data_IF_847726667962
#
_entry.id   IF_847726667962
#
_cell.length_a   1.000
_cell.length_b   1.000
_cell.length_c   1.000
_cell.angle_alpha   90.00
_cell.angle_beta   90.00
_cell.angle_gamma   90.00
#
_symmetry.space_group_name_H-M   'P 1'
#
loop_
_entity.id
_entity.type
_entity.pdbx_description
1 polymer ?
#
# COMPACT_ATOMS: atom_id res chain seq x y z
N UNK A 1 22.21 9.46 13.38
CA UNK A 1 21.36 9.47 12.75
C UNK A 1 20.33 10.66 12.41
N UNK A 2 20.29 10.72 11.03
CA UNK A 2 19.75 12.72 11.32
C UNK A 2 17.99 12.70 11.25
N UNK A 3 17.50 13.56 12.21
CA UNK A 3 16.36 14.15 12.19
C UNK A 3 15.42 13.47 11.07
N UNK A 4 14.12 13.03 10.73
CA UNK A 4 13.61 12.39 10.21
C UNK A 4 13.58 11.25 9.56
N UNK A 5 15.00 10.27 9.78
CA UNK A 5 15.11 8.83 9.45
C UNK A 5 14.45 7.94 10.50
N UNK A 6 13.46 6.84 9.81
CA UNK A 6 12.59 5.92 10.44
C UNK A 6 13.42 5.04 10.76
N UNK A 7 13.42 4.79 11.88
CA UNK A 7 13.88 3.71 12.85
C UNK A 7 12.88 2.52 13.44
N UNK A 8 13.54 1.50 13.65
CA UNK A 8 12.54 0.27 14.37
C UNK A 8 13.34 0.17 15.63
N UNK A 9 12.87 0.56 16.67
CA UNK A 9 13.03 0.14 18.25
C UNK A 9 12.21 -1.76 18.47
N UNK A 10 13.42 -2.16 18.96
CA UNK A 10 13.46 -3.41 19.10
C UNK A 10 12.60 -3.69 20.24
N UNK A 11 12.81 -2.93 21.34
CA UNK A 11 11.83 -3.03 22.58
C UNK A 11 10.61 -3.04 22.56
N UNK A 12 9.86 -1.67 21.73
CA UNK A 12 8.70 -1.70 21.66
C UNK A 12 7.98 -2.42 20.28
N UNK A 13 9.32 -2.71 19.63
CA UNK A 13 8.26 -3.51 18.28
C UNK A 13 7.85 -2.40 17.36
N UNK A 14 8.01 -1.78 17.34
CA UNK A 14 7.43 -0.27 16.40
C UNK A 14 8.55 0.36 15.76
N UNK A 15 7.89 0.90 14.19
CA UNK A 15 9.04 2.34 13.68
C UNK A 15 8.62 3.45 14.43
N UNK A 16 9.48 4.08 14.28
CA UNK A 16 9.44 5.68 14.98
C UNK A 16 10.04 6.82 13.86
N UNK A 17 9.86 7.69 13.53
CA UNK A 17 10.80 8.30 13.10
C UNK A 17 11.76 9.30 14.03
N UNK A 18 13.09 8.80 13.84
CA UNK A 18 13.93 9.88 15.40
C UNK A 18 14.30 11.42 15.13
N UNK A 19 13.71 11.56 16.04
CA UNK A 19 13.44 13.25 15.97
C UNK A 19 14.95 14.09 16.85
N UNK A 20 15.58 13.56 18.02
CA UNK A 20 16.32 13.81 18.36
C UNK A 20 17.04 13.14 19.32
N UNK A 21 18.12 13.25 20.11
CA UNK A 21 18.33 12.48 21.46
C UNK A 21 18.77 13.78 22.77
N UNK A 22 18.21 12.95 23.69
CA UNK A 22 17.98 13.52 24.97
C UNK A 22 18.91 12.83 26.25
N UNK A 23 20.17 13.41 26.37
CA UNK A 23 20.85 12.85 27.20
C UNK A 23 21.42 11.11 26.83
N UNK A 24 20.65 9.61 27.79
CA UNK A 24 20.84 9.14 27.14
C UNK A 24 20.63 7.99 26.12
N UNK A 25 18.89 8.69 25.83
CA UNK A 25 17.92 8.02 25.02
C UNK A 25 17.53 9.39 23.98
N UNK A 26 17.17 8.26 22.86
CA UNK A 26 16.86 9.68 21.65
C UNK A 26 15.47 9.46 21.40
N UNK A 27 14.48 10.63 21.02
CA UNK A 27 13.34 10.70 21.16
C UNK A 27 12.83 10.32 19.92
N UNK A 28 11.70 9.07 19.76
CA UNK A 28 11.31 8.69 18.26
C UNK A 28 9.62 9.37 18.21
N UNK A 29 9.20 9.55 17.23
CA UNK A 29 7.96 10.51 16.73
C UNK A 29 7.40 8.97 16.30
N UNK A 30 5.92 8.68 16.40
CA UNK A 30 5.18 7.43 15.44
C UNK A 30 5.11 8.20 14.25
N UNK A 31 5.27 6.76 13.11
CA UNK A 31 4.80 7.49 11.81
C UNK A 31 3.19 7.56 12.44
N UNK A 32 2.81 8.84 11.16
CA UNK A 32 1.51 9.37 11.27
C UNK A 32 1.41 10.17 12.22
N UNK A 33 2.05 10.32 13.34
CA UNK A 33 1.86 11.40 14.14
C UNK A 33 1.45 10.59 15.59
N UNK A 34 1.28 11.40 16.71
CA UNK A 34 1.11 10.33 18.35
C UNK A 34 1.93 11.01 19.07
N UNK A 35 1.36 10.26 20.08
CA UNK A 35 2.78 10.38 21.34
C UNK A 35 4.15 10.17 21.38
N UNK A 36 4.81 10.74 21.01
CA UNK A 36 6.69 10.34 21.22
C UNK A 36 7.24 9.59 22.57
N UNK A 37 7.90 8.63 22.22
CA UNK A 37 8.44 8.12 23.15
C UNK A 37 10.00 8.08 23.50
N UNK A 38 10.46 7.67 24.05
CA UNK A 38 12.34 7.59 24.41
C UNK A 38 12.48 6.14 23.64
N UNK A 39 13.66 6.00 23.50
CA UNK A 39 14.33 4.69 23.70
C UNK A 39 15.66 4.33 23.65
N UNK A 40 16.06 3.46 23.92
CA UNK A 40 17.59 3.09 24.10
C UNK A 40 18.42 3.12 22.41
N UNK A 41 19.08 3.83 22.58
CA UNK A 41 20.24 3.75 21.04
C UNK A 41 20.32 2.23 20.72
N UNK A 42 20.97 2.10 21.41
CA UNK A 42 21.51 0.65 20.95
C UNK A 42 20.49 -0.02 20.70
N UNK A 43 19.04 0.03 21.08
CA UNK A 43 17.92 -1.08 21.02
C UNK A 43 17.39 -0.41 19.52
N UNK A 44 17.86 0.69 19.27
CA UNK A 44 17.04 0.52 17.72
C UNK A 44 18.02 0.75 16.57
N UNK A 45 17.10 0.11 15.53
CA UNK A 45 18.33 0.06 14.23
C UNK A 45 17.57 0.76 13.13
N UNK A 46 17.95 1.55 11.71
CA UNK A 46 17.35 2.04 10.95
C UNK A 46 16.18 0.62 10.24
N UNK A 47 15.21 1.36 9.91
CA UNK A 47 13.86 0.31 9.67
C UNK A 47 13.96 -0.13 8.03
N UNK A 48 13.85 -1.52 8.26
CA UNK A 48 14.05 -1.76 6.83
C UNK A 48 12.86 -1.40 5.90
N UNK A 49 13.18 -1.63 4.34
CA UNK A 49 11.68 -1.08 3.53
C UNK A 49 9.90 -1.82 3.63
N UNK A 50 10.81 -2.73 4.56
CA UNK A 50 9.11 -3.49 5.02
C UNK A 50 8.58 -2.99 5.74
N UNK A 51 9.64 -2.81 7.17
CA UNK A 51 8.90 -2.59 8.58
C UNK A 51 8.54 -0.64 7.95
N UNK A 52 8.77 0.41 7.70
CA UNK A 52 9.05 1.02 6.77
C UNK A 52 7.33 1.55 6.37
N UNK A 53 7.03 0.30 4.93
CA UNK A 53 5.78 0.22 4.41
C UNK A 53 4.92 -0.52 5.48
N UNK A 54 4.92 -1.22 6.69
CA UNK A 54 4.03 -1.82 7.58
C UNK A 54 3.79 -0.81 8.12
N UNK A 55 4.72 0.04 8.82
CA UNK A 55 4.37 1.39 9.77
C UNK A 55 3.07 2.26 9.00
N UNK A 56 4.16 2.84 7.91
CA UNK A 56 3.11 3.47 7.01
C UNK A 56 1.81 3.21 6.81
N UNK A 57 1.66 1.57 7.00
CA UNK A 57 -0.09 0.60 5.85
C UNK A 57 -0.80 1.12 7.55
N UNK A 58 -0.32 0.92 9.14
CA UNK A 58 -0.65 1.37 10.35
C UNK A 58 -1.15 2.43 10.55
N UNK A 59 -0.46 3.54 10.35
CA UNK A 59 -0.69 5.06 10.37
C UNK A 59 -1.50 5.47 9.35
N UNK A 60 -1.79 4.72 7.92
CA UNK A 60 -2.94 5.01 7.16
C UNK A 60 -4.18 4.53 8.02
N UNK A 61 -4.41 3.20 8.56
CA UNK A 61 -5.45 2.50 9.22
C UNK A 61 -6.14 3.25 10.61
N UNK A 62 -4.91 4.15 11.58
CA UNK A 62 -4.56 4.36 12.39
C UNK A 62 -5.56 5.98 12.12
N UNK A 63 -5.05 6.45 11.08
CA UNK A 63 -5.90 7.63 10.62
C UNK A 63 -7.07 7.16 10.25
N UNK A 64 -7.71 6.48 9.80
CA UNK A 64 -8.51 6.10 8.81
C UNK A 64 -9.91 5.86 10.28
N UNK A 65 -9.33 5.17 11.23
CA UNK A 65 -10.19 5.11 12.43
C UNK A 65 -10.60 6.15 13.28
N UNK A 66 -9.35 7.26 13.37
CA UNK A 66 -9.91 8.85 13.65
C UNK A 66 -10.20 9.56 13.04
N UNK A 67 -10.09 9.56 11.80
CA UNK A 67 -11.37 10.29 10.64
C UNK A 67 -12.44 9.50 10.33
N UNK A 68 -12.58 8.08 10.82
CA UNK A 68 -14.01 7.90 10.95
C UNK A 68 -14.43 7.56 12.39
N UNK A 69 -13.73 8.44 13.25
CA UNK A 69 -14.36 8.36 14.79
C UNK A 69 -16.22 8.95 14.11
N UNK A 70 -17.04 7.92 14.31
CA UNK A 70 -18.19 8.17 13.63
C UNK A 70 -18.46 9.55 13.84
N UNK A 71 -18.26 10.84 12.88
CA UNK A 71 -18.48 12.34 13.18
C UNK A 71 -19.53 12.28 13.92
N UNK A 72 -19.54 12.65 15.43
CA UNK A 72 -20.11 12.50 16.62
C UNK A 72 -21.07 13.17 16.54
N UNK A 73 -21.21 14.35 15.53
CA UNK A 73 -22.32 15.35 14.74
C UNK A 73 -22.95 14.41 14.04
N UNK A 74 -22.53 13.39 13.27
CA UNK A 74 -23.41 12.85 12.11
C UNK A 74 -24.46 11.86 12.73
N UNK A 75 -25.89 12.28 12.77
CA UNK A 75 -26.77 11.24 13.03
C UNK A 75 -26.34 9.76 12.55
N UNK A 76 -26.70 8.71 13.41
CA UNK A 76 -26.84 7.38 13.16
C UNK A 76 -28.12 7.15 12.21
N UNK A 77 -27.63 5.74 11.50
CA UNK A 77 -28.86 5.42 10.60
C UNK A 77 -29.36 3.78 11.17
N UNK A 78 -30.89 4.12 11.00
CA UNK A 78 -31.39 2.89 11.45
C UNK A 78 -30.40 1.39 10.50
N UNK A 79 -30.53 -0.10 11.25
CA UNK A 79 -29.83 -1.20 10.63
C UNK A 79 -31.68 -1.80 9.90
N UNK A 80 -31.50 -1.57 8.30
CA UNK A 80 -32.10 -2.00 7.59
C UNK A 80 -32.89 -3.41 8.48
N UNK A 81 -34.56 -3.32 8.27
CA UNK A 81 -34.87 -4.55 9.05
C UNK A 81 -35.45 -4.44 10.35
N UNK A 82 -34.60 -3.62 11.08
CA UNK A 82 -34.89 -3.16 12.75
C UNK A 82 -35.91 -2.21 12.88
N UNK A 83 -36.99 -2.58 13.36
CA UNK A 83 -38.34 -1.99 13.99
C UNK A 83 -37.71 -0.68 15.04
N UNK A 84 -36.95 -1.06 15.82
CA UNK A 84 -36.64 -0.06 16.91
C UNK A 84 -35.28 0.95 16.38
N UNK A 85 -34.87 0.62 15.77
CA UNK A 85 -34.27 1.38 14.67
C UNK A 85 -34.98 2.36 13.97
N UNK A 86 -35.73 2.11 13.47
CA UNK A 86 -36.56 2.49 12.02
C UNK A 86 -37.32 3.62 13.15
N UNK A 87 -37.61 3.43 14.31
CA UNK A 87 -38.87 4.30 15.27
C UNK A 87 -37.75 5.12 15.75
N UNK A 88 -36.55 4.60 16.50
CA UNK A 88 -35.81 6.10 17.08
C UNK A 88 -35.56 7.12 15.93
N UNK A 89 -34.88 6.14 14.64
CA UNK A 89 -34.80 7.51 13.05
C UNK A 89 -36.34 8.32 12.85
N UNK A 90 -37.62 7.68 13.27
CA UNK A 90 -38.58 8.77 13.12
C UNK A 90 -38.76 9.72 13.58
N UNK A 91 -38.58 8.88 14.77
CA UNK A 91 -38.48 10.14 16.41
C UNK A 91 -37.67 11.28 16.23
N UNK A 92 -36.60 11.04 15.71
CA UNK A 92 -35.70 11.83 15.38
C UNK A 92 -36.02 12.57 14.39
N UNK A 93 -36.44 12.49 13.51
CA UNK A 93 -36.93 13.38 12.04
C UNK A 93 -38.82 13.86 12.38
N UNK A 94 -39.14 13.61 13.24
CA UNK A 94 -40.41 14.42 14.00
C UNK A 94 -39.93 15.71 14.62
N UNK A 95 -39.20 15.58 15.53
CA UNK A 95 -38.02 16.49 16.52
C UNK A 95 -36.93 17.79 15.40
N UNK A 96 -36.77 17.01 14.52
CA UNK A 96 -36.19 18.01 13.15
C UNK A 96 -37.44 18.98 12.82
N UNK A 97 -38.48 18.59 12.59
CA UNK A 97 -39.32 18.83 11.92
C UNK A 97 -40.33 20.06 12.92
N UNK A 98 -40.16 19.80 14.14
CA UNK A 98 -40.22 20.52 15.51
C UNK A 98 -39.52 21.54 15.99
N UNK A 99 -38.34 21.63 15.31
CA UNK A 99 -36.75 22.27 15.96
C UNK A 99 -36.79 21.93 17.31
N UNK A 100 -37.36 20.77 18.00
CA UNK A 100 -36.55 20.16 19.47
C UNK A 100 -35.11 19.40 19.10
N UNK A 101 -34.21 20.62 19.55
CA UNK A 101 -32.68 19.83 19.11
C UNK A 101 -32.18 18.92 20.78
N UNK A 102 -33.13 19.40 21.71
CA UNK A 102 -32.84 18.27 22.79
C UNK A 102 -33.70 16.78 22.44
N UNK A 103 -34.65 16.89 21.58
CA UNK A 103 -35.33 15.75 21.12
C UNK A 103 -34.65 14.77 20.20
N UNK A 104 -34.30 15.64 19.70
CA UNK A 104 -32.98 14.92 18.34
C UNK A 104 -31.48 14.32 18.85
N UNK A 105 -30.86 15.34 20.01
CA UNK A 105 -30.18 14.66 20.29
C UNK A 105 -30.71 13.14 21.46
N UNK A 106 -31.48 13.08 22.16
CA UNK A 106 -31.77 11.96 22.63
C UNK A 106 -32.17 10.95 22.05
N UNK A 107 -33.10 11.14 20.94
CA UNK A 107 -33.08 10.22 19.79
C UNK A 107 -31.88 9.32 18.97
N UNK A 108 -30.96 10.45 18.62
CA UNK A 108 -29.60 9.84 18.56
C UNK A 108 -28.52 8.82 19.58
N UNK A 109 -29.26 9.66 20.88
CA UNK A 109 -28.19 8.72 22.00
C UNK A 109 -29.03 7.49 21.90
N UNK A 110 -29.88 7.11 21.75
CA UNK A 110 -31.09 5.72 22.32
C UNK A 110 -30.56 5.00 21.12
N UNK A 111 -30.46 5.70 19.74
CA UNK A 111 -30.59 4.47 18.60
C UNK A 111 -28.98 3.80 18.80
N UNK A 112 -27.81 5.01 19.37
CA UNK A 112 -26.43 4.54 19.49
C UNK A 112 -26.23 3.34 20.79
N UNK A 113 -27.15 3.51 21.51
CA UNK A 113 -27.24 2.50 22.75
C UNK A 113 -27.80 1.21 22.11
N UNK A 114 -29.03 1.11 21.21
CA UNK A 114 -29.95 -0.11 20.91
C UNK A 114 -28.63 -0.41 20.23
N UNK A 115 -27.89 -0.01 18.97
CA UNK A 115 -27.45 -0.74 18.11
C UNK A 115 -25.58 -1.06 18.88
N UNK A 116 -25.47 -0.68 19.95
CA UNK A 116 -24.44 -1.63 20.66
C UNK A 116 -25.04 -2.58 21.40
N UNK A 117 -26.08 -2.27 21.78
CA UNK A 117 -26.26 -3.88 22.60
C UNK A 117 -27.25 -5.07 21.93
N UNK A 118 -27.44 -4.22 20.39
CA UNK A 118 -28.58 -5.16 19.93
C UNK A 118 -27.68 -5.88 18.46
N UNK A 119 -27.07 -4.87 17.91
CA UNK A 119 -26.30 -4.99 16.72
C UNK A 119 -25.05 -5.09 16.82
N UNK A 120 -24.26 -5.08 17.48
CA UNK A 120 -22.66 -5.22 17.90
C UNK A 120 -21.97 -4.17 17.31
N UNK A 121 -22.51 -2.61 17.52
CA UNK A 121 -21.55 -1.47 16.86
C UNK A 121 -21.53 -1.32 15.44
N UNK A 122 -22.54 -0.83 14.60
CA UNK A 122 -22.45 -0.46 12.88
C UNK A 122 -20.61 -0.82 12.84
N UNK A 123 -20.12 -1.49 11.97
CA UNK A 123 -19.18 -1.68 11.26
C UNK A 123 -19.62 -1.09 9.92
N UNK A 124 -19.21 0.34 10.21
CA UNK A 124 -19.06 1.40 9.28
C UNK A 124 -18.02 1.00 8.79
N UNK A 125 -18.08 0.96 7.08
CA UNK A 125 -16.61 -0.51 6.71
C UNK A 125 -15.50 -0.18 6.60
N UNK A 126 -14.81 0.11 7.12
CA UNK A 126 -13.27 0.32 7.54
C UNK A 126 -12.90 -0.56 6.60
N UNK A 127 -11.88 0.32 5.50
CA UNK A 127 -11.35 -0.13 4.47
C UNK A 127 -9.76 -0.12 5.52
N UNK A 128 -9.74 -1.51 6.21
CA UNK A 128 -8.14 -2.23 6.76
C UNK A 128 -7.64 -2.34 5.56
N UNK A 129 -6.53 -0.97 5.41
CA UNK A 129 -5.28 -1.63 4.42
C UNK A 129 -4.28 -2.69 5.25
N UNK A 130 -3.80 -3.46 4.29
CA UNK A 130 -2.88 -4.35 4.99
C UNK A 130 -1.94 -4.45 3.53
N UNK A 131 0.14 -3.72 4.70
CA UNK A 131 0.60 -3.97 3.89
C UNK A 131 1.13 -5.64 3.34
N UNK A 132 1.12 -6.40 2.35
CA UNK A 132 1.23 -7.85 1.74
C UNK A 132 2.53 -7.61 0.61
N UNK A 133 3.65 -8.45 1.10
CA UNK A 133 4.92 -8.35 0.54
C UNK A 133 4.56 -9.33 -0.77
N UNK A 134 5.34 -8.63 -1.68
CA UNK A 134 5.72 -9.56 -2.95
C UNK A 134 6.64 -9.64 -3.14
N UNK A 135 7.21 -10.83 -3.71
CA UNK A 135 8.23 -11.24 -4.58
C UNK A 135 7.95 -11.27 -5.96
N UNK A 136 8.94 -10.48 -6.60
CA UNK A 136 9.37 -11.00 -7.86
C UNK A 136 9.70 -12.38 -8.50
N UNK A 137 9.38 -13.39 -9.12
CA UNK A 137 10.28 -14.61 -9.69
C UNK A 137 9.83 -14.42 -11.27
N UNK A 138 10.88 -15.07 -12.09
CA UNK A 138 10.51 -15.19 -12.83
C UNK A 138 9.59 -16.40 -13.68
N UNK A 139 8.44 -16.28 -14.22
CA UNK A 139 7.50 -17.11 -14.79
C UNK A 139 7.71 -18.32 -15.69
N UNK A 140 7.79 -19.85 -14.86
CA UNK A 140 8.68 -21.08 -15.19
C UNK A 140 6.87 -21.47 -16.85
N UNK A 141 5.67 -20.61 -16.43
CA UNK A 141 5.13 -20.65 -17.52
C UNK A 141 5.14 -20.23 -19.10
N UNK A 142 6.14 -19.29 -18.70
CA UNK A 142 6.03 -18.70 -20.03
C UNK A 142 7.67 -18.58 -20.64
N UNK A 143 8.09 -18.89 -22.22
CA UNK A 143 9.29 -19.26 -22.44
C UNK A 143 9.98 -17.80 -22.90
N UNK A 144 11.16 -17.53 -22.60
CA UNK A 144 11.65 -16.00 -23.03
C UNK A 144 12.14 -15.72 -24.54
N UNK A 145 11.91 -14.87 -24.81
CA UNK A 145 12.06 -13.93 -26.26
C UNK A 145 13.48 -13.49 -26.36
N UNK A 146 13.90 -13.59 -27.55
CA UNK A 146 14.80 -13.30 -28.50
C UNK A 146 15.30 -12.74 -29.39
N UNK A 147 15.82 -11.40 -29.65
CA UNK A 147 15.58 -10.56 -30.88
C UNK A 147 17.03 -9.92 -30.73
N UNK A 148 18.07 -10.18 -32.38
CA UNK A 148 18.68 -9.26 -32.31
C UNK A 148 18.14 -8.06 -33.69
N UNK A 149 18.74 -7.02 -33.52
CA UNK A 149 19.03 -5.87 -34.45
C UNK A 149 20.49 -5.21 -34.78
N UNK A 150 20.68 -5.41 -36.28
CA UNK A 150 21.71 -5.17 -37.31
C UNK A 150 21.66 -3.03 -36.68
N UNK A 151 22.99 -2.63 -35.76
CA UNK A 151 23.25 -1.37 -35.92
C UNK A 151 24.49 -0.79 -36.26
N UNK A 152 25.16 -1.67 -37.32
CA UNK A 152 26.37 -1.38 -38.23
C UNK A 152 25.59 -0.59 -39.54
N UNK A 153 26.62 0.25 -39.46
CA UNK A 153 26.25 1.45 -40.88
C UNK A 153 27.29 2.98 -39.70
N UNK A 154 27.64 3.77 -40.98
CA UNK A 154 28.45 4.87 -40.69
C UNK A 154 28.00 6.32 -40.34
N UNK A 155 26.71 6.29 -41.35
CA UNK A 155 25.45 7.64 -41.20
C UNK A 155 24.58 6.89 -40.50
N UNK A 156 23.72 5.77 -40.88
CA UNK A 156 22.52 5.27 -40.29
C UNK A 156 22.95 3.72 -39.76
N UNK A 157 22.20 2.98 -38.92
CA UNK A 157 22.17 1.78 -38.64
C UNK A 157 21.52 1.16 -39.50
N UNK A 158 22.20 -0.04 -39.89
CA UNK A 158 21.02 -1.02 -41.30
C UNK A 158 19.62 -1.26 -40.52
N UNK A 159 19.39 -1.32 -39.36
CA UNK A 159 18.27 -1.40 -38.98
C UNK A 159 17.51 -3.12 -39.10
N UNK A 160 18.48 -4.24 -39.76
CA UNK A 160 17.81 -5.16 -40.21
C UNK A 160 18.08 -5.82 -39.02
N UNK A 161 16.46 -6.52 -38.78
CA UNK A 161 16.07 -7.38 -37.48
C UNK A 161 15.86 -8.79 -37.65
N UNK A 162 16.48 -10.07 -36.77
CA UNK A 162 16.12 -11.18 -36.73
C UNK A 162 14.35 -11.38 -36.87
N UNK A 163 13.93 -10.34 -36.28
CA UNK A 163 12.33 -10.64 -35.53
C UNK A 163 12.62 -11.53 -34.19
N UNK A 164 11.36 -11.76 -33.74
CA UNK A 164 11.47 -12.43 -31.92
C UNK A 164 11.68 -14.29 -32.38
N UNK A 165 12.47 -14.42 -32.11
CA UNK A 165 12.52 -15.95 -31.38
C UNK A 165 12.80 -16.53 -30.11
N UNK A 166 12.34 -17.80 -30.32
CA UNK A 166 12.68 -18.68 -28.68
C UNK A 166 13.82 -19.28 -28.63
N UNK A 167 14.63 -19.38 -29.24
CA UNK A 167 16.09 -20.04 -28.82
C UNK A 167 16.72 -19.13 -29.73
N UNK A 168 18.06 -19.02 -28.53
CA UNK A 168 19.17 -17.68 -28.90
C UNK A 168 19.69 -18.68 -29.97
N UNK A 169 19.63 -19.50 -30.60
CA UNK A 169 20.70 -20.02 -31.70
C UNK A 169 19.87 -19.39 -32.59
N UNK A 170 19.02 -18.97 -33.01
CA UNK A 170 18.12 -18.94 -33.88
C UNK A 170 18.83 -17.59 -34.66
N UNK A 171 19.01 -16.76 -33.18
CA UNK A 171 19.43 -15.03 -33.50
C UNK A 171 20.22 -15.35 -33.92
N UNK A 172 21.46 -16.37 -33.75
CA UNK A 172 22.95 -16.01 -34.06
C UNK A 172 23.19 -16.70 -35.25
N UNK A 173 22.17 -17.40 -35.97
CA UNK A 173 22.41 -18.09 -37.10
C UNK A 173 21.91 -16.69 -37.92
N UNK A 174 20.26 -16.49 -37.60
CA UNK A 174 20.55 -15.01 -38.57
C UNK A 174 21.42 -14.03 -38.13
N UNK A 175 22.27 -13.69 -37.66
CA UNK A 175 23.42 -13.17 -37.51
C UNK A 175 24.94 -13.11 -38.20
N UNK A 176 24.57 -14.27 -38.21
CA UNK A 176 26.01 -14.93 -38.92
C UNK A 176 25.21 -15.31 -40.52
N UNK A 177 24.35 -15.47 -41.00
CA UNK A 177 23.53 -15.10 -42.75
C UNK A 177 23.76 -13.64 -42.55
N UNK A 178 23.41 -12.41 -42.07
CA UNK A 178 23.13 -10.97 -42.25
C UNK A 178 24.65 -10.39 -42.50
N UNK A 179 25.76 -10.94 -41.18
CA UNK A 179 26.99 -10.76 -41.19
C UNK A 179 27.43 -11.48 -42.73
N UNK A 180 27.60 -12.08 -43.11
CA UNK A 180 27.72 -12.89 -44.87
C UNK A 180 27.28 -12.49 -45.61
N UNK A 181 25.84 -11.86 -45.56
CA UNK A 181 25.68 -10.90 -46.77
C UNK A 181 25.87 -9.69 -47.01
N UNK A 182 26.37 -8.62 -45.59
CA UNK A 182 26.28 -7.28 -45.64
C UNK A 182 27.47 -6.77 -44.80
N UNK A 183 28.43 -8.10 -44.55
CA UNK A 183 29.53 -7.46 -43.82
C UNK A 183 29.46 -6.82 -42.51
N UNK A 184 28.30 -6.64 -42.02
CA UNK A 184 28.10 -6.01 -40.67
C UNK A 184 28.28 -6.90 -39.52
N UNK A 185 28.90 -6.21 -38.44
CA UNK A 185 29.71 -6.69 -37.27
C UNK A 185 29.12 -5.93 -36.11
N UNK A 186 28.78 -5.24 -35.97
CA UNK A 186 27.57 -4.51 -34.10
C UNK A 186 26.09 -5.19 -34.51
N UNK A 187 25.56 -5.42 -33.82
CA UNK A 187 23.93 -5.84 -33.16
C UNK A 187 23.85 -5.52 -32.09
N UNK A 188 22.80 -5.36 -31.63
CA UNK A 188 22.06 -5.31 -30.57
C UNK A 188 20.97 -6.16 -30.33
N UNK A 189 20.93 -6.85 -29.25
CA UNK A 189 20.09 -7.79 -28.50
C UNK A 189 18.96 -7.42 -27.71
N UNK A 190 18.30 -7.94 -28.03
CA UNK A 190 16.91 -7.89 -26.52
C UNK A 190 16.58 -9.41 -26.10
N UNK A 191 16.70 -9.94 -25.39
CA UNK A 191 16.14 -10.49 -24.47
C UNK A 191 15.28 -10.32 -23.13
N UNK A 192 13.98 -11.37 -23.43
CA UNK A 192 12.86 -10.92 -22.37
C UNK A 192 12.87 -11.91 -21.97
N UNK A 193 12.64 -11.94 -20.30
CA UNK A 193 11.97 -12.95 -19.81
C UNK A 193 10.71 -11.94 -19.12
N UNK A 194 9.62 -13.52 -18.41
CA UNK A 194 8.65 -12.88 -17.50
C UNK A 194 8.86 -13.06 -16.29
N UNK A 195 7.87 -12.31 -15.60
CA UNK A 195 8.12 -12.57 -14.89
C UNK A 195 6.33 -12.55 -13.66
N UNK A 196 6.52 -13.11 -12.45
CA UNK A 196 5.64 -13.21 -11.88
C UNK A 196 5.35 -12.57 -10.23
N UNK A 197 4.72 -11.82 -9.80
CA UNK A 197 4.71 -11.05 -8.53
C UNK A 197 4.09 -12.62 -7.56
N UNK A 198 4.71 -13.20 -6.46
CA UNK A 198 4.23 -13.93 -5.64
C UNK A 198 4.15 -13.08 -4.69
N UNK A 199 2.40 -13.59 -3.60
CA UNK A 199 3.12 -13.10 -2.01
C UNK A 199 4.08 -14.00 -1.52
N UNK A 200 4.96 -13.08 -0.41
CA UNK A 200 5.90 -14.05 0.72
C UNK A 200 4.54 -14.55 1.20
N UNK A 201 5.34 -15.62 2.07
CA UNK A 201 4.17 -16.20 3.33
C UNK A 201 4.75 -16.51 4.08
#
# INVERSE_FOLDING_TARGET
MEPGTLVYDSQTRKVGEYQDRTGPYVMLRPVGGGREWQADPARIREATPEERLSAGVRALNDRSREGLSADATRPPSPVSGCAVCEDLALRRDRARAAFDGSAVTDANMLLRHHQRAEHGGESTGHRIFRYVPYTIVQDPSALPEYEARCVSGEEADCGAGSGIRSAPAEVEEWQRRHTQETRHLRYRRCFADYAVLRRQG
#
